data_IF_958250515089
#
_entry.id   IF_958250515089
#
_cell.length_a   1.000
_cell.length_b   1.000
_cell.length_c   1.000
_cell.angle_alpha   90.00
_cell.angle_beta   90.00
_cell.angle_gamma   90.00
#
_symmetry.space_group_name_H-M   'P 1'
#
loop_
_entity.id
_entity.type
_entity.pdbx_description
1 polymer ?
#
# COMPACT_ATOMS: atom_id res chain seq x y z
N UNK A 1 -7.93 11.16 11.22
CA UNK A 1 -6.53 10.27 11.39
C UNK A 1 -5.36 10.81 11.93
N UNK A 2 -5.06 10.59 13.21
CA UNK A 2 -3.41 10.67 13.38
C UNK A 2 -2.33 10.67 12.42
N UNK A 3 -1.58 11.85 12.89
CA UNK A 3 -0.50 12.11 11.51
C UNK A 3 0.49 10.99 11.62
N UNK A 4 1.05 10.50 12.59
CA UNK A 4 2.24 9.16 12.04
C UNK A 4 1.23 8.37 11.59
N UNK A 5 0.10 7.95 11.46
CA UNK A 5 -0.93 7.06 10.71
C UNK A 5 -1.15 7.47 9.20
N UNK A 6 -0.95 8.51 9.10
CA UNK A 6 -0.84 9.53 7.77
C UNK A 6 0.34 9.01 7.31
N UNK A 7 1.72 9.63 7.47
CA UNK A 7 2.87 9.03 7.36
C UNK A 7 2.94 7.46 7.22
N UNK A 8 2.39 6.48 7.29
CA UNK A 8 2.72 5.62 7.38
C UNK A 8 1.98 5.45 6.23
N UNK A 9 0.98 5.59 5.94
CA UNK A 9 -0.16 5.51 4.63
C UNK A 9 0.31 5.76 3.31
N UNK A 10 1.10 7.23 3.20
CA UNK A 10 1.99 7.74 2.40
C UNK A 10 3.15 7.05 2.16
N UNK A 11 3.88 5.90 3.35
CA UNK A 11 4.74 5.08 2.89
C UNK A 11 4.89 3.96 2.40
N UNK A 12 3.62 3.28 2.42
CA UNK A 12 3.06 2.33 1.82
C UNK A 12 2.43 2.70 0.41
N UNK A 13 1.59 3.47 -0.06
CA UNK A 13 1.28 4.19 -1.22
C UNK A 13 2.73 4.44 -1.95
N UNK A 14 3.76 4.90 -1.35
CA UNK A 14 5.21 5.35 -2.12
C UNK A 14 5.46 3.90 -2.30
N UNK A 15 5.72 2.93 -1.48
CA UNK A 15 5.94 1.68 -1.88
C UNK A 15 5.40 0.70 -2.70
N UNK A 16 4.01 0.95 -3.37
CA UNK A 16 3.39 0.61 -4.02
C UNK A 16 4.01 1.22 -5.32
N UNK A 17 3.92 1.92 -5.73
CA UNK A 17 4.58 2.99 -7.00
C UNK A 17 5.99 2.07 -7.18
N UNK A 18 6.63 2.19 -6.56
CA UNK A 18 7.99 1.11 -6.33
C UNK A 18 7.76 -0.16 -6.66
N UNK A 19 6.94 -0.82 -6.67
CA UNK A 19 6.77 -2.29 -6.62
C UNK A 19 5.97 -2.28 -8.28
N UNK A 20 5.06 -1.24 -8.84
CA UNK A 20 4.87 -1.28 -10.13
C UNK A 20 6.01 -0.75 -10.76
N UNK A 21 6.44 0.32 -10.53
CA UNK A 21 7.61 0.65 -11.76
C UNK A 21 8.79 -0.84 -11.81
N UNK A 22 9.37 -1.31 -10.27
CA UNK A 22 9.99 -2.37 -10.89
C UNK A 22 9.76 -3.67 -11.09
N UNK A 23 8.16 -3.71 -11.49
CA UNK A 23 8.40 -5.31 -11.41
C UNK A 23 8.59 -5.99 -12.60
N UNK A 24 9.24 -5.35 -13.25
CA UNK A 24 10.37 -6.12 -14.51
C UNK A 24 9.41 -6.13 -15.64
N UNK A 25 9.89 -6.93 -16.63
CA UNK A 25 9.63 -7.06 -17.79
C UNK A 25 7.82 -7.64 -17.91
N UNK A 26 6.85 -7.41 -19.13
CA UNK A 26 5.76 -8.01 -18.90
C UNK A 26 5.86 -10.03 -19.44
N UNK A 27 4.80 -10.02 -18.04
CA UNK A 27 4.76 -11.31 -18.34
C UNK A 27 2.68 -11.30 -17.88
N UNK A 28 1.86 -12.36 -17.91
CA UNK A 28 0.70 -12.52 -17.03
C UNK A 28 0.66 -12.30 -15.70
N UNK A 29 1.46 -13.20 -14.80
CA UNK A 29 2.20 -13.19 -13.79
C UNK A 29 1.99 -11.57 -12.97
N UNK A 30 3.18 -10.99 -13.53
CA UNK A 30 3.42 -9.47 -13.46
C UNK A 30 2.36 -8.79 -13.09
N UNK A 31 1.54 -8.82 -14.82
CA UNK A 31 0.49 -8.00 -15.01
C UNK A 31 -0.43 -7.80 -13.93
N UNK A 32 -0.92 -9.40 -13.70
CA UNK A 32 -2.23 -9.41 -12.56
C UNK A 32 -1.44 -8.73 -11.26
N UNK A 33 -0.34 -8.92 -10.70
CA UNK A 33 0.21 -8.63 -9.41
C UNK A 33 0.12 -7.09 -9.52
N UNK A 34 0.93 -6.68 -10.65
CA UNK A 34 0.85 -4.86 -10.71
C UNK A 34 -0.58 -4.54 -11.11
N UNK A 35 -1.66 -4.72 -11.39
CA UNK A 35 -3.03 -4.68 -11.79
C UNK A 35 -3.48 -4.51 -10.34
N UNK A 36 -3.32 -5.65 -9.41
CA UNK A 36 -3.90 -5.79 -8.29
C UNK A 36 -3.36 -4.55 -7.24
N UNK A 37 -2.05 -4.62 -7.72
CA UNK A 37 -1.42 -3.98 -6.39
C UNK A 37 -2.14 -2.31 -6.50
N UNK A 38 -2.28 -2.10 -7.97
CA UNK A 38 -2.70 -0.38 -8.46
C UNK A 38 -4.01 -0.54 -8.25
N UNK A 39 -5.05 -1.22 -7.98
CA UNK A 39 -6.59 -1.33 -7.82
C UNK A 39 -6.38 -1.04 -6.11
N UNK A 40 -5.73 -1.59 -5.20
CA UNK A 40 -5.80 -1.56 -4.04
C UNK A 40 -5.12 0.19 -3.57
N UNK A 41 -3.97 0.37 -4.16
CA UNK A 41 -3.40 1.69 -3.91
C UNK A 41 -4.13 2.95 -4.61
N UNK A 42 -4.73 2.76 -5.39
CA UNK A 42 -5.03 4.17 -6.46
C UNK A 42 -6.17 4.64 -5.53
N UNK A 43 -6.69 3.96 -4.52
CA UNK A 43 -8.10 4.03 -3.85
C UNK A 43 -7.49 4.67 -2.31
N UNK A 44 -6.00 4.38 -1.86
CA UNK A 44 -5.10 5.27 -0.77
C UNK A 44 -4.63 6.49 -1.29
N UNK A 45 -4.47 6.77 -2.70
CA UNK A 45 -4.05 7.76 -2.83
C UNK A 45 -5.12 9.10 -3.23
N UNK A 46 -6.18 8.54 -3.60
CA UNK A 46 -7.71 9.46 -3.34
C UNK A 46 -7.41 9.82 -1.93
N UNK A 47 -7.76 8.90 -1.24
CA UNK A 47 -8.05 9.29 0.35
C UNK A 47 -6.74 10.42 1.13
N UNK A 48 -5.71 10.08 0.68
CA UNK A 48 -4.45 10.87 0.99
C UNK A 48 -4.81 12.08 0.33
N UNK A 49 -5.77 12.67 -0.50
CA UNK A 49 -5.60 13.89 -0.88
C UNK A 49 -6.73 14.78 -0.56
N UNK A 50 -7.60 13.70 -0.20
CA UNK A 50 -8.62 13.99 1.40
C UNK A 50 -8.38 14.02 2.55
N UNK A 51 -7.25 14.43 2.85
CA UNK A 51 -7.16 14.05 3.89
C UNK A 51 -8.08 13.18 4.72
N UNK A 52 -7.86 12.06 4.58
CA UNK A 52 -8.59 10.19 4.67
C UNK A 52 -9.76 10.60 5.30
N UNK A 53 -10.16 11.68 4.83
CA UNK A 53 -12.21 11.27 5.08
C UNK A 53 -13.06 10.90 4.55
N UNK A 54 -13.86 9.84 5.20
CA UNK A 54 -14.43 9.06 5.07
C UNK A 54 -13.64 7.75 4.39
N UNK A 55 -12.29 7.36 4.68
CA UNK A 55 -11.05 6.45 4.65
C UNK A 55 -11.97 5.56 5.24
N UNK A 56 -12.46 4.42 4.72
CA UNK A 56 -12.34 2.49 5.74
C UNK A 56 -10.91 1.92 5.53
N UNK A 57 -10.05 2.27 6.79
CA UNK A 57 -9.23 1.33 7.34
C UNK A 57 -9.02 -0.08 6.79
N UNK A 58 -10.50 -0.66 7.15
CA UNK A 58 -10.93 -1.97 7.50
C UNK A 58 -10.87 -2.95 5.99
N UNK A 59 -11.35 -2.60 5.30
CA UNK A 59 -11.94 -2.43 3.96
C UNK A 59 -10.39 -1.91 2.75
N UNK A 60 -9.46 -1.11 3.25
CA UNK A 60 -8.22 -0.92 2.79
C UNK A 60 -7.06 -2.21 3.00
N UNK A 61 -7.20 -2.54 4.84
CA UNK A 61 -6.30 -3.62 4.91
C UNK A 61 -7.12 -4.97 4.36
N UNK A 62 -8.30 -5.28 4.42
CA UNK A 62 -8.81 -6.77 3.70
C UNK A 62 -7.99 -6.72 2.39
N UNK A 63 -8.30 -5.34 1.71
CA UNK A 63 -7.56 -5.49 -0.25
C UNK A 63 -6.54 -6.04 0.27
N UNK A 64 -5.61 -5.43 0.82
CA UNK A 64 -3.58 -5.66 1.28
C UNK A 64 -3.45 -7.06 2.00
N UNK A 65 -4.69 -7.83 3.10
CA UNK A 65 -5.03 -9.47 2.96
C UNK A 65 -5.05 -10.25 1.68
N UNK A 66 -5.98 -9.79 0.74
CA UNK A 66 -6.14 -10.18 -0.54
C UNK A 66 -4.56 -10.16 -1.22
N UNK A 67 -4.04 -9.28 -1.36
CA UNK A 67 -2.29 -9.35 -1.62
C UNK A 67 -1.13 -10.17 -1.61
N UNK A 68 -1.20 -9.92 0.14
CA UNK A 68 -0.85 -10.86 0.63
C UNK A 68 -0.54 -12.66 0.58
N UNK A 69 -2.12 -12.99 0.22
CA UNK A 69 -2.71 -14.23 0.57
C UNK A 69 -2.31 -14.78 -1.01
N UNK A 70 -2.57 -13.66 -2.29
CA UNK A 70 -2.88 -14.36 -3.76
C UNK A 70 -1.01 -14.15 -4.20
N UNK A 71 -0.22 -13.20 -3.99
CA UNK A 71 0.80 -12.69 -3.88
C UNK A 71 2.21 -12.91 -3.15
N UNK A 72 1.75 -13.40 -1.62
CA UNK A 72 3.00 -13.01 -1.05
C UNK A 72 3.31 -11.85 -0.14
N UNK A 73 2.48 -10.40 -0.91
CA UNK A 73 3.17 -9.42 -0.56
C UNK A 73 3.14 -8.30 0.82
N UNK A 74 3.34 -9.27 2.16
CA UNK A 74 3.46 -9.31 3.08
C UNK A 74 4.41 -7.80 3.63
N UNK A 75 5.00 -7.04 2.74
CA UNK A 75 5.95 -6.16 2.85
C UNK A 75 5.20 -4.78 3.34
N UNK A 76 3.97 -4.29 3.00
CA UNK A 76 2.73 -3.51 3.07
C UNK A 76 2.88 -3.28 4.81
N UNK A 77 2.61 -4.51 5.15
CA UNK A 77 1.77 -4.17 6.79
C UNK A 77 3.48 -4.34 7.81
N UNK A 78 4.51 -4.85 7.39
CA UNK A 78 5.40 -4.59 7.80
C UNK A 78 6.30 -2.81 7.87
N UNK A 79 5.88 -2.44 6.24
CA UNK A 79 6.52 -0.95 6.14
C UNK A 79 5.39 -0.13 6.92
N UNK A 80 4.18 -0.37 7.05
CA UNK A 80 3.23 0.72 7.75
C UNK A 80 3.54 0.26 8.78
N UNK A 81 3.90 -0.91 9.77
CA UNK A 81 3.87 -0.59 11.05
C UNK A 81 5.22 0.00 11.54
N UNK A 82 6.29 0.06 10.92
CA UNK A 82 7.59 0.45 11.05
C UNK A 82 7.55 2.18 10.70
N UNK A 83 6.52 2.54 9.69
CA UNK A 83 6.95 3.96 9.55
C UNK A 83 5.53 4.49 10.77
N UNK A 84 4.17 3.88 11.36
CA UNK A 84 3.78 4.56 11.94
C UNK A 84 4.81 4.26 13.47
N UNK A 85 5.28 3.72 13.74
CA UNK A 85 6.10 3.40 15.19
C UNK A 85 7.21 4.64 14.69
N UNK A 86 7.52 5.21 13.85
CA UNK A 86 8.82 5.45 13.47
C UNK A 86 9.99 5.36 13.38
N UNK A 87 10.19 4.03 13.14
CA UNK A 87 11.42 3.26 12.94
C UNK A 87 11.79 3.05 11.74
N UNK A 88 11.71 4.07 10.58
CA UNK A 88 12.10 3.92 9.85
C UNK A 88 13.20 5.47 8.94
N UNK A 89 13.19 6.26 10.28
CA UNK A 89 14.36 7.48 10.50
C UNK A 89 15.34 7.12 11.23
N UNK A 90 16.05 6.30 11.25
CA UNK A 90 17.55 6.30 11.55
C UNK A 90 18.48 6.14 10.55
#
# INVERSE_FOLDING_TARGET
MEENKKKAYLTINYQAFLDIKNSGEFSKENFNQVFRIAHVFHNLALFIIEDFEGFDEDEFWSKVRGLERDFGLTHYKILFEKAYRDELIR
#
